data_IF_652310402182
#
_entry.id   IF_652310402182
#
_cell.length_a   1.000
_cell.length_b   1.000
_cell.length_c   1.000
_cell.angle_alpha   90.00
_cell.angle_beta   90.00
_cell.angle_gamma   90.00
#
_symmetry.space_group_name_H-M   'P 1'
#
loop_
_entity.id
_entity.type
_entity.pdbx_description
1 polymer ?
#
# COMPACT_ATOMS: atom_id res chain seq x y z
N UNK A 1 -11.99 -24.00 15.29
CA UNK A 1 -11.93 -22.69 15.16
C UNK A 1 -12.14 -21.73 13.80
N UNK A 2 -11.93 -22.28 12.78
CA UNK A 2 -12.72 -21.98 11.57
C UNK A 2 -14.31 -22.07 12.15
N UNK A 3 -14.45 -23.20 12.52
CA UNK A 3 -15.73 -23.47 12.57
C UNK A 3 -16.69 -22.70 13.47
N UNK A 4 -16.29 -21.63 14.34
CA UNK A 4 -16.94 -20.67 14.97
C UNK A 4 -16.74 -18.86 14.10
N UNK A 5 -15.67 -19.44 12.69
CA UNK A 5 -16.08 -18.09 12.13
C UNK A 5 -17.10 -18.67 11.55
N UNK A 6 -17.64 -19.58 11.39
CA UNK A 6 -18.54 -20.01 10.46
C UNK A 6 -19.70 -20.69 10.55
N UNK A 7 -20.33 -20.52 12.27
CA UNK A 7 -21.80 -20.74 13.02
C UNK A 7 -22.14 -21.85 12.68
N UNK A 8 -21.74 -23.45 11.86
CA UNK A 8 -22.41 -24.70 12.32
C UNK A 8 -21.25 -25.40 12.50
N UNK A 9 -21.04 -26.76 13.17
CA UNK A 9 -20.25 -27.57 13.48
C UNK A 9 -20.32 -28.22 12.43
N UNK A 10 -19.25 -29.28 12.50
CA UNK A 10 -19.18 -30.62 11.50
C UNK A 10 -19.71 -30.65 9.96
N UNK A 11 -18.60 -30.52 8.83
CA UNK A 11 -18.42 -30.97 7.64
C UNK A 11 -17.75 -32.23 8.32
N UNK A 12 -18.69 -33.41 7.72
CA UNK A 12 -19.07 -34.89 7.77
C UNK A 12 -17.76 -35.29 6.31
N UNK A 13 -16.34 -35.03 6.96
CA UNK A 13 -15.57 -36.28 6.14
C UNK A 13 -14.20 -35.39 5.17
N UNK A 14 -14.16 -34.04 5.28
CA UNK A 14 -13.08 -33.05 4.81
C UNK A 14 -12.74 -32.46 5.39
N UNK A 15 -11.33 -32.13 5.89
CA UNK A 15 -10.58 -31.30 6.57
C UNK A 15 -11.05 -29.71 6.25
N UNK A 16 -10.87 -28.54 7.31
CA UNK A 16 -10.76 -27.20 6.82
C UNK A 16 -10.27 -26.63 5.92
N UNK A 17 -11.40 -25.92 5.00
CA UNK A 17 -10.55 -25.77 3.61
C UNK A 17 -10.76 -24.17 3.34
N UNK A 18 -9.61 -23.18 3.46
CA UNK A 18 -10.08 -21.79 3.00
C UNK A 18 -9.66 -21.75 1.39
N UNK A 19 -10.24 -20.88 0.69
CA UNK A 19 -9.68 -20.11 -0.68
C UNK A 19 -9.36 -18.80 -0.35
N UNK A 20 -8.37 -18.32 -1.22
CA UNK A 20 -8.25 -16.96 -1.29
C UNK A 20 -7.86 -16.53 -2.83
N UNK A 21 -8.55 -15.86 -3.14
CA UNK A 21 -8.73 -15.33 -4.51
C UNK A 21 -6.94 -13.93 -4.71
N UNK A 22 -6.68 -14.28 -5.61
CA UNK A 22 -5.28 -13.13 -5.36
C UNK A 22 -3.85 -13.71 -5.03
N UNK A 23 -2.81 -14.14 -5.66
CA UNK A 23 -1.47 -14.33 -4.88
C UNK A 23 -0.44 -13.23 -5.23
N UNK A 24 -1.47 -11.52 -5.03
CA UNK A 24 -0.32 -10.68 -4.54
C UNK A 24 -0.36 -10.68 -2.81
N UNK A 25 0.79 -9.83 -2.70
CA UNK A 25 1.27 -10.09 -0.92
C UNK A 25 -0.49 -9.67 -0.02
N UNK A 26 -1.30 -9.19 0.09
CA UNK A 26 -1.84 -9.22 0.78
C UNK A 26 -3.00 -10.89 0.60
N UNK A 27 -3.21 -11.69 -0.14
CA UNK A 27 -3.43 -12.77 -0.24
C UNK A 27 -2.15 -14.15 0.07
N UNK A 28 -1.30 -13.49 -0.30
CA UNK A 28 -0.23 -14.71 -0.03
C UNK A 28 -0.07 -14.53 1.71
N UNK A 29 -0.29 -12.97 2.45
CA UNK A 29 -0.29 -13.07 3.50
C UNK A 29 -1.11 -13.52 4.43
N UNK A 30 -2.24 -13.21 3.63
CA UNK A 30 -3.72 -13.82 4.57
C UNK A 30 -3.62 -15.36 4.26
N UNK A 31 -3.03 -16.15 3.29
CA UNK A 31 -3.27 -17.24 2.71
C UNK A 31 -2.02 -18.23 4.07
N UNK A 32 -0.71 -16.89 4.18
CA UNK A 32 0.62 -17.41 5.19
C UNK A 32 -0.63 -17.58 7.01
N UNK A 33 -1.25 -17.00 7.20
CA UNK A 33 -2.08 -16.80 8.31
C UNK A 33 -3.24 -17.97 8.25
N UNK A 34 -3.86 -18.29 7.30
CA UNK A 34 -4.84 -19.59 7.22
C UNK A 34 -4.51 -20.69 7.07
N UNK A 35 -3.12 -21.05 7.29
CA UNK A 35 -2.49 -21.96 6.68
C UNK A 35 -2.00 -22.46 8.38
N UNK A 36 -2.45 -21.76 9.67
CA UNK A 36 -2.53 -22.27 11.10
C UNK A 36 -3.85 -22.79 10.98
N UNK A 37 -4.69 -22.05 11.00
CA UNK A 37 -6.15 -22.59 10.85
C UNK A 37 -7.11 -23.64 10.23
N UNK A 38 -6.98 -23.69 8.88
CA UNK A 38 -7.05 -24.60 7.81
C UNK A 38 -6.60 -25.68 7.92
N UNK A 39 -6.78 -26.72 6.80
CA UNK A 39 -6.31 -27.86 6.94
C UNK A 39 -5.77 -28.00 5.97
N UNK A 40 -6.41 -27.31 5.32
CA UNK A 40 -5.66 -26.77 3.22
C UNK A 40 -6.25 -25.44 3.13
N UNK A 41 -5.30 -25.15 2.45
CA UNK A 41 -5.67 -23.43 2.07
C UNK A 41 -4.92 -23.29 0.41
N UNK A 42 -6.29 -23.18 -0.46
CA UNK A 42 -6.02 -23.09 -2.10
C UNK A 42 -5.64 -21.50 -2.77
N UNK A 43 -4.65 -21.07 -2.80
CA UNK A 43 -4.95 -20.08 -3.48
C UNK A 43 -4.88 -19.79 -5.11
N UNK A 44 -6.06 -18.62 -5.50
CA UNK A 44 -6.59 -19.07 -7.02
C UNK A 44 -6.15 -17.71 -7.50
N UNK A 45 -5.08 -17.80 -8.46
CA UNK A 45 -4.10 -17.11 -9.46
C UNK A 45 -4.58 -16.66 -11.01
N UNK A 46 -4.71 -15.42 -11.38
CA UNK A 46 -5.04 -15.57 -12.70
C UNK A 46 -4.08 -15.35 -13.52
N UNK A 47 -2.79 -15.17 -12.89
CA UNK A 47 -1.34 -15.60 -13.63
C UNK A 47 -0.84 -16.35 -13.62
N UNK A 48 0.03 -16.91 -14.26
CA UNK A 48 1.02 -17.82 -13.78
C UNK A 48 2.08 -17.44 -13.09
N UNK A 49 2.87 -17.66 -12.19
CA UNK A 49 3.42 -17.16 -11.15
C UNK A 49 4.99 -17.35 -11.71
N UNK A 50 5.94 -16.16 -11.57
CA UNK A 50 7.37 -16.44 -12.52
C UNK A 50 7.98 -17.58 -11.13
N UNK A 51 8.99 -18.11 -11.61
CA UNK A 51 9.97 -18.71 -10.61
C UNK A 51 11.04 -17.19 -9.88
N UNK A 52 10.91 -16.32 -10.77
CA UNK A 52 12.04 -15.27 -10.04
C UNK A 52 10.86 -14.02 -9.53
N UNK A 53 11.78 -13.00 -9.64
CA UNK A 53 11.16 -11.92 -9.50
C UNK A 53 11.27 -10.62 -10.43
N UNK A 54 9.95 -11.55 -11.11
CA UNK A 54 9.72 -10.59 -12.47
C UNK A 54 8.12 -10.00 -12.09
N UNK A 55 8.38 -8.94 -13.21
CA UNK A 55 6.66 -8.36 -13.68
C UNK A 55 5.80 -9.23 -14.08
N UNK A 56 4.26 -9.14 -13.32
CA UNK A 56 2.97 -9.85 -13.86
C UNK A 56 1.49 -9.22 -14.69
N UNK A 57 1.17 -9.40 -15.11
CA UNK A 57 0.20 -9.14 -15.80
C UNK A 57 -1.22 -8.54 -14.93
N UNK A 58 -1.03 -9.30 -13.71
CA UNK A 58 -1.95 -9.01 -12.49
C UNK A 58 -2.20 -8.06 -11.58
N UNK A 59 -0.57 -7.45 -11.74
CA UNK A 59 0.45 -6.81 -10.65
C UNK A 59 0.76 -5.44 -11.67
N UNK A 60 -0.19 -4.63 -12.80
CA UNK A 60 0.48 -3.71 -13.10
C UNK A 60 1.61 -2.51 -12.83
N UNK A 61 1.05 -2.04 -11.33
CA UNK A 61 1.66 -1.48 -10.41
C UNK A 61 3.11 -1.89 -10.33
N UNK A 62 3.74 -3.13 -10.60
CA UNK A 62 5.24 -3.58 -9.89
C UNK A 62 6.04 -3.01 -10.81
N UNK A 63 5.30 -2.32 -12.17
CA UNK A 63 6.70 -1.16 -12.20
C UNK A 63 7.11 0.21 -11.81
N UNK A 64 6.12 0.51 -10.88
CA UNK A 64 6.33 1.93 -10.51
C UNK A 64 6.91 1.60 -9.68
N UNK A 65 7.66 3.30 -8.68
CA UNK A 65 8.41 3.14 -7.15
C UNK A 65 7.20 2.24 -6.40
N UNK A 66 7.90 1.78 -5.45
CA UNK A 66 7.46 1.54 -4.26
C UNK A 66 8.35 1.31 -2.93
N UNK A 67 7.69 1.63 -1.94
CA UNK A 67 8.49 2.04 -0.26
C UNK A 67 7.51 1.15 0.72
N UNK A 68 8.43 0.34 1.55
CA UNK A 68 7.70 -0.31 2.84
C UNK A 68 8.60 0.43 4.04
N UNK A 69 7.38 1.21 4.60
CA UNK A 69 7.03 2.05 6.06
C UNK A 69 7.20 0.79 6.98
N UNK A 70 7.97 1.71 8.02
CA UNK A 70 8.33 1.07 9.44
C UNK A 70 7.21 0.27 9.72
N UNK A 71 6.08 0.65 9.96
CA UNK A 71 5.36 -0.45 10.21
C UNK A 71 4.89 -1.76 9.60
N UNK A 72 5.18 -1.73 7.91
CA UNK A 72 5.38 -2.54 7.12
C UNK A 72 6.37 -3.45 7.34
N UNK A 73 7.32 -3.26 7.75
CA UNK A 73 8.58 -3.90 7.70
C UNK A 73 8.87 -4.40 9.20
N UNK A 74 7.62 -4.50 10.25
CA UNK A 74 7.47 -4.46 11.50
C UNK A 74 6.38 -5.87 11.34
N UNK A 75 5.57 -5.44 10.53
CA UNK A 75 5.07 -6.81 10.35
C UNK A 75 4.99 -7.39 9.24
N UNK A 76 6.10 -7.64 8.11
CA UNK A 76 6.44 -8.21 7.38
C UNK A 76 7.43 -9.09 7.94
N UNK A 77 7.77 -8.79 8.93
CA UNK A 77 8.91 -9.48 9.56
C UNK A 77 8.15 -10.52 10.72
N UNK A 78 6.92 -10.12 11.47
CA UNK A 78 6.65 -10.52 12.54
C UNK A 78 5.80 -11.84 11.68
N UNK A 79 5.20 -11.52 10.53
CA UNK A 79 4.91 -12.64 9.82
C UNK A 79 5.58 -13.64 9.50
N UNK A 80 6.73 -13.11 8.57
CA UNK A 80 7.88 -13.89 7.89
C UNK A 80 9.47 -13.57 8.63
N UNK A 81 9.32 -14.08 9.75
CA UNK A 81 10.51 -13.85 10.59
C UNK A 81 12.09 -13.68 9.44
N UNK A 82 12.63 -12.51 9.35
CA UNK A 82 14.09 -12.31 8.67
C UNK A 82 13.66 -11.99 7.35
N UNK A 83 12.82 -11.89 6.94
CA UNK A 83 12.32 -11.61 5.59
C UNK A 83 12.98 -9.52 5.11
N UNK A 84 13.10 -9.13 6.41
CA UNK A 84 13.39 -8.04 5.75
C UNK A 84 14.82 -8.23 5.56
N UNK A 85 15.17 -8.53 6.53
CA UNK A 85 16.72 -8.81 6.00
C UNK A 85 17.20 -9.56 5.02
N UNK A 86 16.57 -10.78 4.86
CA UNK A 86 16.55 -11.03 3.28
C UNK A 86 16.28 -9.91 2.23
N UNK A 87 15.45 -9.35 2.24
CA UNK A 87 15.55 -7.59 1.26
C UNK A 87 16.71 -7.35 1.07
N UNK A 88 17.61 -7.10 2.43
CA UNK A 88 18.94 -6.47 2.07
C UNK A 88 19.41 -7.06 1.25
N UNK A 89 20.04 -8.29 1.87
CA UNK A 89 21.12 -9.24 1.55
C UNK A 89 20.62 -9.53 0.17
N UNK A 90 19.20 -9.48 -0.54
CA UNK A 90 19.39 -9.05 -2.49
C UNK A 90 19.33 -7.50 -2.76
N UNK A 91 19.54 -6.90 -1.83
CA UNK A 91 20.09 -5.50 -2.38
C UNK A 91 19.04 -4.31 -2.27
N UNK A 92 18.58 -4.59 -1.76
CA UNK A 92 17.36 -3.48 -1.15
C UNK A 92 17.91 -2.42 -0.38
N UNK A 93 17.95 -1.19 -1.02
CA UNK A 93 18.16 -0.05 0.06
C UNK A 93 17.21 0.10 0.72
N UNK A 94 17.95 0.38 2.55
CA UNK A 94 17.35 1.44 3.24
C UNK A 94 17.31 2.50 3.88
N UNK A 95 16.78 3.37 3.70
CA UNK A 95 17.14 4.76 3.85
C UNK A 95 16.18 5.21 5.15
N UNK A 96 16.93 6.10 5.69
CA UNK A 96 16.64 6.86 7.06
C UNK A 96 16.19 8.28 6.67
N UNK A 97 15.28 8.61 7.30
CA UNK A 97 13.97 10.30 7.21
C UNK A 97 13.69 10.78 8.64
N UNK A 98 14.55 11.87 8.28
CA UNK A 98 15.08 12.67 7.17
C UNK A 98 15.96 12.99 6.35
N UNK A 99 16.82 12.37 7.18
CA UNK A 99 18.74 12.31 7.01
C UNK A 99 19.42 12.01 5.55
N UNK A 100 18.50 11.05 4.67
CA UNK A 100 18.85 10.55 3.56
C UNK A 100 18.33 10.66 2.31
N UNK A 101 17.68 11.74 2.19
CA UNK A 101 16.35 12.14 1.45
C UNK A 101 16.39 13.45 1.68
N UNK A 102 16.28 14.31 0.27
CA UNK A 102 15.94 15.62 -0.14
C UNK A 102 14.77 15.41 -0.38
N UNK A 103 14.03 16.43 0.54
CA UNK A 103 12.84 16.16 0.60
C UNK A 103 11.88 18.10 0.14
N UNK A 104 10.94 18.02 -0.25
CA UNK A 104 10.53 19.79 -0.47
C UNK A 104 8.96 19.10 -0.09
N UNK A 105 8.07 19.80 0.87
CA UNK A 105 6.85 19.66 0.84
C UNK A 105 6.49 21.00 1.64
N UNK A 106 4.94 21.63 1.25
CA UNK A 106 4.12 22.32 1.68
C UNK A 106 5.41 24.00 1.73
N UNK A 107 5.95 24.19 0.24
CA UNK A 107 6.75 24.90 0.09
C UNK A 107 8.27 25.17 0.68
N UNK A 108 8.47 24.42 1.16
CA UNK A 108 9.85 23.97 2.06
C UNK A 108 10.70 23.18 2.24
N UNK A 109 12.14 23.41 2.77
CA UNK A 109 12.94 22.24 2.19
C UNK A 109 13.14 21.78 3.53
N UNK A 110 13.21 20.42 3.59
CA UNK A 110 12.80 19.82 5.01
C UNK A 110 14.75 19.70 5.72
N UNK A 111 14.62 19.68 6.85
CA UNK A 111 15.85 19.84 7.56
C UNK A 111 16.65 17.87 7.20
N UNK A 112 17.55 17.93 7.04
CA UNK A 112 18.12 16.83 7.20
C UNK A 112 18.45 16.18 8.58
N UNK A 113 18.22 16.11 9.57
CA UNK A 113 18.46 15.60 10.60
C UNK A 113 18.44 13.99 11.17
N UNK A 114 19.04 13.84 12.37
CA UNK A 114 18.97 12.46 12.55
C UNK A 114 17.73 11.57 12.30
N UNK A 115 17.94 10.59 11.47
CA UNK A 115 16.61 9.74 11.05
C UNK A 115 15.62 9.40 11.80
N UNK A 116 14.22 9.41 12.19
CA UNK A 116 13.41 8.76 13.11
C UNK A 116 12.79 7.87 12.70
N UNK A 117 12.85 7.93 10.95
CA UNK A 117 11.91 6.85 10.40
C UNK A 117 12.70 5.60 9.25
N UNK A 118 12.41 4.86 8.87
CA UNK A 118 13.22 4.11 7.61
C UNK A 118 12.08 3.97 6.82
N UNK A 119 12.71 3.80 5.55
CA UNK A 119 11.82 3.03 4.47
C UNK A 119 12.50 2.04 3.32
N UNK A 120 12.38 0.77 3.61
CA UNK A 120 13.11 -0.27 2.66
C UNK A 120 12.44 0.42 0.75
N UNK A 121 13.03 -0.01 -0.07
CA UNK A 121 13.12 0.53 -1.66
C UNK A 121 12.93 -0.72 -2.37
N UNK A 122 12.71 -1.90 -2.09
CA UNK A 122 12.70 -3.25 -3.11
C UNK A 122 11.87 -2.65 -4.17
N UNK A 123 12.27 -3.93 -5.08
CA UNK A 123 11.10 -3.44 -6.55
C UNK A 123 9.98 -3.99 -5.79
N UNK A 124 9.05 -3.96 -6.49
CA UNK A 124 7.56 -5.00 -6.08
C UNK A 124 8.01 -6.49 -6.80
N UNK A 125 8.37 -6.73 -7.37
CA UNK A 125 8.90 -7.77 -7.80
C UNK A 125 9.51 -9.01 -7.44
N UNK A 126 10.78 -7.97 -6.04
CA UNK A 126 11.85 -8.65 -5.79
C UNK A 126 11.01 -8.97 -4.07
N UNK A 127 10.14 -8.36 -3.57
CA UNK A 127 9.10 -8.39 -2.48
C UNK A 127 8.36 -9.47 -2.31
N UNK A 128 7.64 -9.45 -3.71
CA UNK A 128 6.62 -9.99 -4.02
C UNK A 128 7.29 -12.06 -3.94
N UNK A 129 8.70 -12.06 -5.07
CA UNK A 129 8.82 -13.09 -5.16
C UNK A 129 9.19 -14.12 -4.00
N UNK A 130 10.19 -13.29 -2.92
CA UNK A 130 10.65 -13.28 -1.44
C UNK A 130 9.02 -13.86 -0.52
N UNK A 131 7.99 -13.35 -0.89
CA UNK A 131 6.75 -13.51 -0.12
C UNK A 131 6.43 -14.87 -0.64
N UNK A 132 6.40 -14.81 -1.75
CA UNK A 132 5.89 -16.25 -2.25
C UNK A 132 6.81 -17.45 -2.14
N UNK A 133 7.96 -17.01 -2.03
CA UNK A 133 8.42 -18.51 -2.15
C UNK A 133 8.62 -18.99 -0.71
N UNK A 134 8.47 -18.24 0.75
CA UNK A 134 8.35 -18.54 1.73
C UNK A 134 6.86 -18.98 2.37
N UNK A 135 5.56 -18.19 2.04
CA UNK A 135 4.47 -18.88 1.76
C UNK A 135 4.39 -19.89 1.57
N UNK A 136 4.71 -20.39 0.19
CA UNK A 136 4.44 -21.89 -1.35
C UNK A 136 5.11 -22.76 -0.42
N UNK A 137 6.35 -22.78 0.20
CA UNK A 137 6.86 -23.47 1.37
C UNK A 137 5.95 -24.35 2.19
N UNK A 138 5.03 -23.51 2.78
CA UNK A 138 4.13 -24.33 3.34
C UNK A 138 3.57 -25.56 2.56
N UNK A 139 3.29 -27.12 3.31
CA UNK A 139 2.33 -27.91 2.11
C UNK A 139 1.16 -27.60 2.44
N UNK A 140 0.44 -27.21 3.23
CA UNK A 140 -1.05 -26.59 3.59
C UNK A 140 -1.50 -25.92 2.66
N UNK A 141 -0.81 -24.92 1.76
CA UNK A 141 -0.74 -24.15 0.86
C UNK A 141 -0.56 -24.49 -0.89
N UNK A 142 -1.71 -24.17 -1.60
CA UNK A 142 -1.96 -24.72 -2.71
C UNK A 142 -1.86 -23.72 -3.97
N UNK A 143 -1.61 -23.82 -4.76
CA UNK A 143 -1.68 -22.38 -5.72
C UNK A 143 -2.93 -23.17 -7.49
N UNK A 144 -3.49 -22.62 -7.25
CA UNK A 144 -4.28 -22.76 -8.25
C UNK A 144 -3.81 -21.90 -9.89
N UNK A 145 -3.10 -21.60 -10.37
CA UNK A 145 -2.81 -20.63 -11.12
C UNK A 145 -3.24 -20.62 -13.11
N UNK A 146 -3.21 -19.25 -13.79
CA UNK A 146 -4.01 -19.15 -14.96
C UNK A 146 -5.49 -19.14 -14.47
N UNK A 147 -6.03 -18.97 -13.28
CA UNK A 147 -7.49 -19.66 -13.39
C UNK A 147 -8.25 -18.07 -12.51
N UNK A 148 -9.22 -17.81 -12.90
CA UNK A 148 -10.01 -16.89 -12.51
C UNK A 148 -11.20 -17.36 -11.59
N UNK A 149 -11.16 -16.52 -9.99
CA UNK A 149 -12.60 -16.62 -9.83
C UNK A 149 -13.69 -15.60 -10.72
N UNK A 150 -14.84 -16.06 -11.01
CA UNK A 150 -15.86 -15.53 -11.14
C UNK A 150 -17.13 -15.45 -10.16
N UNK A 151 -17.35 -16.09 -9.50
CA UNK A 151 -18.41 -16.40 -8.90
C UNK A 151 -17.94 -16.51 -7.57
N UNK A 152 -19.05 -16.52 -6.61
CA UNK A 152 -19.53 -17.21 -4.96
C UNK A 152 -20.05 -18.37 -5.25
N UNK A 153 -20.04 -19.98 -4.04
CA UNK A 153 -20.92 -20.57 -4.09
C UNK A 153 -21.93 -20.32 -2.59
N UNK A 154 -23.29 -20.34 -2.44
CA UNK A 154 -23.53 -20.29 -1.26
C UNK A 154 -25.18 -19.21 -1.30
N UNK A 155 -25.49 -18.87 -0.10
CA UNK A 155 -26.74 -17.91 -0.78
C UNK A 155 -26.53 -16.83 0.73
N UNK A 156 -27.16 -15.28 0.29
CA UNK A 156 -27.46 -14.93 1.44
C UNK A 156 -26.60 -14.85 2.56
N UNK A 157 -26.89 -15.90 3.42
CA UNK A 157 -26.87 -16.07 4.68
C UNK A 157 -24.61 -16.56 4.67
N UNK A 158 -24.89 -16.92 3.91
CA UNK A 158 -23.36 -18.27 4.03
C UNK A 158 -22.57 -17.74 2.29
N UNK A 159 -21.39 -17.76 2.38
CA UNK A 159 -20.34 -18.46 1.21
C UNK A 159 -20.20 -19.69 1.75
N UNK A 160 -19.90 -20.67 0.47
CA UNK A 160 -19.33 -22.06 0.97
C UNK A 160 -18.00 -22.62 -0.32
N UNK A 161 -17.82 -21.35 -1.07
CA UNK A 161 -16.93 -21.77 -2.07
C UNK A 161 -17.25 -20.72 -3.14
N UNK A 162 -16.15 -20.78 -4.02
CA UNK A 162 -16.07 -20.39 -5.35
C UNK A 162 -16.70 -20.94 -6.94
N UNK A 163 -17.02 -20.37 -7.66
CA UNK A 163 -16.44 -20.69 -9.27
C UNK A 163 -15.29 -20.25 -10.00
N UNK A 164 -14.47 -21.40 -10.55
CA UNK A 164 -13.66 -21.33 -11.65
C UNK A 164 -13.61 -21.23 -12.54
N UNK A 165 -12.73 -20.48 -13.29
CA UNK A 165 -13.15 -20.44 -14.83
C UNK A 165 -11.51 -19.92 -15.36
N UNK A 166 -10.45 -21.57 -16.09
CA UNK A 166 -9.06 -21.41 -16.73
C UNK A 166 -9.06 -20.19 -17.52
N UNK A 167 -8.03 -19.41 -17.55
CA UNK A 167 -7.90 -18.41 -18.71
C UNK A 167 -7.40 -19.02 -19.89
N UNK A 168 -7.49 -18.65 -20.91
CA UNK A 168 -7.02 -18.42 -22.53
C UNK A 168 -7.46 -18.82 -23.52
N UNK A 169 -7.35 -18.53 -24.84
CA UNK A 169 -7.87 -18.87 -25.74
C UNK A 169 -8.05 -19.98 -26.16
N UNK A 170 -7.60 -21.49 -25.41
CA UNK A 170 -7.86 -22.51 -25.43
C UNK A 170 -9.12 -23.05 -24.54
N UNK A 171 -9.29 -22.27 -23.37
CA UNK A 171 -10.01 -22.59 -22.91
C UNK A 171 -11.71 -21.91 -23.16
N UNK A 172 -11.06 -21.10 -23.31
CA UNK A 172 -12.67 -20.19 -24.09
C UNK A 172 -12.67 -20.73 -25.33
N UNK A 173 -12.45 -21.21 -26.12
CA UNK A 173 -13.17 -21.97 -27.35
C UNK A 173 -13.37 -23.27 -27.29
N UNK A 174 -13.66 -23.82 -25.78
CA UNK A 174 -14.12 -25.31 -25.63
C UNK A 174 -14.89 -24.68 -24.57
N UNK A 175 -15.41 -23.44 -24.46
CA UNK A 175 -17.09 -23.45 -23.51
C UNK A 175 -17.32 -24.21 -22.57
N UNK A 176 -16.40 -24.47 -21.89
CA UNK A 176 -16.03 -25.02 -20.12
C UNK A 176 -16.67 -24.22 -19.04
N UNK A 177 -18.18 -24.88 -18.96
CA UNK A 177 -18.93 -24.40 -17.34
C UNK A 177 -18.05 -23.99 -16.29
N UNK A 178 -18.03 -22.95 -15.70
CA UNK A 178 -16.92 -22.71 -14.67
C UNK A 178 -17.49 -23.94 -13.58
N UNK A 179 -15.66 -23.89 -12.99
CA UNK A 179 -16.12 -25.43 -12.26
C UNK A 179 -15.70 -24.85 -10.44
N UNK A 180 -16.57 -25.66 -9.59
CA UNK A 180 -17.06 -25.48 -8.44
C UNK A 180 -15.58 -25.72 -7.78
N UNK A 181 -15.12 -25.08 -6.62
CA UNK A 181 -14.69 -25.42 -5.54
C UNK A 181 -15.55 -24.92 -3.94
N UNK A 182 -15.46 -26.33 -3.12
CA UNK A 182 -16.16 -25.83 -2.11
C UNK A 182 -15.23 -25.38 -1.02
N UNK A 183 -15.62 -24.50 -0.04
CA UNK A 183 -14.48 -23.54 0.78
C UNK A 183 -15.06 -23.57 1.97
N UNK A 184 -14.92 -23.46 3.48
CA UNK A 184 -15.36 -22.95 4.73
C UNK A 184 -14.83 -21.58 4.92
N UNK A 185 -14.19 -20.88 4.03
CA UNK A 185 -13.47 -19.33 4.26
C UNK A 185 -13.72 -19.06 2.79
N UNK A 186 -13.58 -18.37 2.31
CA UNK A 186 -13.80 -17.60 0.99
C UNK A 186 -12.43 -16.03 1.46
N UNK A 187 -11.33 -15.37 1.52
CA UNK A 187 -10.92 -14.46 1.09
C UNK A 187 -10.92 -14.09 0.05
N UNK A 188 -11.23 -12.75 -0.10
CA UNK A 188 -11.06 -11.90 -1.14
C UNK A 188 -9.67 -10.95 -1.40
N UNK A 189 -8.60 -11.33 -2.14
CA UNK A 189 -7.64 -10.51 -2.30
C UNK A 189 -7.00 -9.95 -3.54
N UNK A 190 -8.36 -10.04 -4.25
CA UNK A 190 -7.94 -10.14 -5.87
C UNK A 190 -7.72 -8.53 -6.01
N UNK A 191 -7.92 -7.72 -5.39
CA UNK A 191 -7.38 -6.01 -5.12
C UNK A 191 -8.27 -5.11 -5.44
N UNK A 192 -7.77 -4.17 -6.69
CA UNK A 192 -8.35 -2.54 -7.04
C UNK A 192 -9.24 -3.76 -7.88
N UNK A 193 -9.21 -4.56 -8.62
CA UNK A 193 -10.36 -4.70 -9.58
C UNK A 193 -11.06 -5.82 -9.03
N UNK A 194 -11.01 -6.08 -8.03
CA UNK A 194 -12.78 -6.53 -6.85
C UNK A 194 -13.94 -7.42 -7.57
N UNK A 195 -14.56 -7.89 -8.17
CA UNK A 195 -15.46 -8.51 -8.19
C UNK A 195 -16.50 -8.43 -7.34
N UNK A 196 -16.61 -9.23 -6.05
CA UNK A 196 -16.85 -9.43 -4.85
C UNK A 196 -18.14 -8.96 -4.65
N UNK A 197 -18.37 -7.33 -4.80
CA UNK A 197 -19.54 -6.69 -4.46
C UNK A 197 -20.99 -7.40 -5.41
N UNK A 198 -20.32 -7.50 -6.97
CA UNK A 198 -21.16 -8.04 -7.60
C UNK A 198 -21.83 -9.70 -7.52
N UNK A 199 -20.71 -10.12 -7.06
CA UNK A 199 -20.73 -11.90 -6.78
C UNK A 199 -21.91 -12.08 -5.36
N UNK A 200 -21.60 -11.06 -4.29
CA UNK A 200 -22.67 -10.75 -3.00
C UNK A 200 -24.00 -10.48 -3.14
N UNK A 201 -24.16 -9.60 -4.52
CA UNK A 201 -25.16 -9.24 -4.65
C UNK A 201 -25.75 -10.34 -5.13
N UNK A 202 -25.36 -11.64 -6.55
CA UNK A 202 -25.95 -12.24 -7.02
C UNK A 202 -26.60 -13.63 -6.19
N UNK A 203 -25.18 -13.42 -5.01
CA UNK A 203 -26.15 -14.67 -3.95
C UNK A 203 -27.51 -14.16 -2.75
N UNK A 204 -27.85 -12.97 -3.02
CA UNK A 204 -29.01 -12.21 -2.49
C UNK A 204 -28.32 -11.33 -1.64
N UNK A 205 -26.82 -11.28 -1.31
CA UNK A 205 -26.04 -10.34 -0.12
C UNK A 205 -26.75 -9.05 -0.64
N UNK A 206 -26.67 -8.16 0.56
CA UNK A 206 -26.82 -6.60 0.18
C UNK A 206 -24.93 -5.67 0.02
N UNK A 207 -25.15 -4.92 -0.88
CA UNK A 207 -23.83 -4.80 -2.34
C UNK A 207 -23.10 -3.85 -0.42
N UNK A 208 -21.39 -3.87 -0.11
CA UNK A 208 -20.73 -2.73 0.40
C UNK A 208 -21.07 -1.54 0.01
N UNK A 209 -20.99 -0.62 1.07
CA UNK A 209 -21.39 0.44 0.60
C UNK A 209 -19.93 0.67 0.28
N UNK A 210 -19.65 1.72 -1.15
CA UNK A 210 -18.45 2.18 -1.37
C UNK A 210 -18.11 3.86 -1.11
N UNK A 211 -17.04 3.84 -0.40
CA UNK A 211 -16.30 5.35 -0.51
C UNK A 211 -15.94 5.93 -0.97
N UNK A 212 -15.22 6.85 -2.30
CA UNK A 212 -14.07 6.73 -3.17
C UNK A 212 -14.52 8.87 -3.04
N UNK A 213 -12.91 8.56 -3.24
CA UNK A 213 -11.65 9.81 -3.58
C UNK A 213 -11.07 10.05 -4.38
N UNK A 214 -10.97 10.65 -5.48
CA UNK A 214 -10.52 10.88 -6.80
C UNK A 214 -9.78 11.93 -7.06
N UNK A 215 -8.48 12.13 -6.74
CA UNK A 215 -7.81 13.29 -7.47
C UNK A 215 -7.30 13.33 -8.72
N UNK A 216 -7.80 12.31 -9.53
CA UNK A 216 -7.05 12.42 -10.99
C UNK A 216 -5.68 12.06 -11.34
N UNK A 217 -4.85 11.76 -9.88
CA UNK A 217 -3.14 11.85 -9.62
C UNK A 217 -3.09 10.58 -11.02
N UNK A 218 -2.01 11.11 -11.66
CA UNK A 218 -0.94 10.07 -12.77
C UNK A 218 -0.07 9.84 -12.37
N UNK A 219 0.71 8.80 -12.59
CA UNK A 219 2.38 8.72 -12.59
C UNK A 219 3.01 8.08 -13.99
N UNK A 220 3.80 8.62 -14.60
CA UNK A 220 4.87 7.88 -15.19
C UNK A 220 5.99 8.03 -14.62
N UNK A 221 6.67 6.73 -14.37
CA UNK A 221 7.56 5.90 -13.70
C UNK A 221 9.33 5.62 -14.79
N UNK A 222 10.36 6.15 -14.59
CA UNK A 222 11.15 5.23 -15.66
C UNK A 222 12.32 4.82 -14.48
N UNK A 223 12.99 3.64 -15.10
CA UNK A 223 14.61 3.02 -14.42
C UNK A 223 15.59 4.05 -15.00
N UNK A 224 16.23 4.32 -14.35
CA UNK A 224 17.50 5.37 -14.54
C UNK A 224 18.70 3.77 -13.96
N UNK A 225 19.97 4.48 -14.23
CA UNK A 225 21.31 4.15 -13.47
C UNK A 225 21.60 5.74 -13.22
N UNK A 226 22.33 5.67 -12.13
CA UNK A 226 22.53 6.75 -11.44
C UNK A 226 23.62 7.65 -12.15
N UNK A 227 23.66 8.87 -12.25
CA UNK A 227 25.58 10.29 -13.02
C UNK A 227 26.16 8.65 -12.01
N UNK A 228 27.51 9.17 -13.22
CA UNK A 228 28.50 8.62 -12.22
C UNK A 228 29.42 9.68 -10.88
N UNK A 229 29.93 9.01 -9.92
CA UNK A 229 30.26 9.30 -8.66
C UNK A 229 31.19 10.59 -8.82
N UNK A 230 31.40 11.52 -7.73
CA UNK A 230 32.53 12.63 -7.88
C UNK A 230 30.84 13.54 -8.22
N UNK A 231 29.51 13.66 -8.18
CA UNK A 231 28.66 14.56 -8.20
C UNK A 231 28.05 15.31 -6.56
N UNK A 232 27.48 16.14 -7.14
CA UNK A 232 26.81 17.27 -5.62
C UNK A 232 26.10 16.00 -5.07
N UNK A 233 25.44 15.02 -5.51
CA UNK A 233 24.55 14.16 -5.23
C UNK A 233 25.29 12.74 -4.42
N UNK A 234 26.15 12.42 -3.95
CA UNK A 234 26.95 11.70 -3.58
C UNK A 234 26.51 11.42 -2.28
N UNK A 235 26.04 12.09 -1.42
CA UNK A 235 25.90 12.28 0.20
C UNK A 235 24.27 12.10 0.13
N UNK A 236 23.31 11.67 -1.18
CA UNK A 236 21.95 12.19 -1.27
C UNK A 236 21.67 10.30 -1.67
N UNK A 237 20.48 9.72 -0.81
CA UNK A 237 20.34 8.87 -1.03
C UNK A 237 18.28 8.73 -1.43
N UNK A 238 18.13 10.14 -1.77
CA UNK A 238 16.77 10.15 -2.84
C UNK A 238 16.04 11.19 -2.89
N UNK A 239 15.02 11.75 -3.78
CA UNK A 239 14.38 12.85 -3.65
C UNK A 239 13.22 12.99 -3.59
N UNK A 240 12.16 13.29 -2.73
CA UNK A 240 10.67 13.62 -2.65
C UNK A 240 10.58 14.73 -2.59
N UNK A 241 9.59 14.78 -3.93
CA UNK A 241 9.02 16.38 -4.01
C UNK A 241 8.02 16.15 -3.75
N UNK A 242 6.79 16.62 -3.13
CA UNK A 242 5.40 16.16 -2.62
C UNK A 242 4.90 17.17 -3.08
N UNK A 243 3.34 16.98 -3.47
CA UNK A 243 2.46 17.75 -4.57
C UNK A 243 1.47 18.04 -3.36
N UNK A 244 0.60 19.71 -3.30
CA UNK A 244 0.43 20.38 -2.53
C UNK A 244 -0.66 20.87 -3.29
N UNK A 245 -1.53 21.69 -2.30
CA UNK A 245 -2.69 22.57 -3.38
C UNK A 245 -2.47 23.76 -4.22
N UNK A 246 -1.29 24.16 -3.93
CA UNK A 246 -0.84 25.30 -4.89
C UNK A 246 0.43 24.96 -5.68
N UNK A 247 1.08 23.37 -5.67
CA UNK A 247 2.00 22.47 -6.64
C UNK A 247 1.34 21.08 -6.53
N UNK A 248 0.07 21.14 -7.59
CA UNK A 248 -0.37 20.24 -7.96
C UNK A 248 0.67 18.65 -9.04
N UNK A 249 1.66 18.60 -8.70
CA UNK A 249 2.44 17.65 -9.88
C UNK A 249 3.73 17.61 -8.16
N UNK A 250 4.51 16.37 -8.75
CA UNK A 250 5.61 16.41 -7.67
C UNK A 250 6.63 15.03 -8.26
N UNK A 251 7.88 14.74 -7.89
CA UNK A 251 8.74 13.41 -7.92
C UNK A 251 9.23 12.86 -6.74
N UNK A 252 9.47 11.76 -6.85
CA UNK A 252 10.11 10.78 -6.29
C UNK A 252 11.37 10.00 -6.80
N UNK A 253 12.35 10.15 -6.38
CA UNK A 253 13.97 9.44 -6.96
C UNK A 253 14.43 8.67 -6.10
N UNK A 254 14.13 7.11 -6.17
CA UNK A 254 14.82 6.47 -5.41
C UNK A 254 15.31 5.08 -5.46
N UNK A 255 16.75 4.86 -4.89
CA UNK A 255 17.18 3.37 -5.50
C UNK A 255 16.39 2.30 -5.48
N UNK A 256 17.25 1.01 -6.14
CA UNK A 256 16.34 0.02 -5.65
C UNK A 256 17.47 -1.17 -6.30
N UNK A 257 17.04 -2.64 -6.00
CA UNK A 257 17.92 -3.35 -5.88
C UNK A 257 18.78 -3.43 -7.68
N UNK A 258 19.88 -3.49 -7.43
CA UNK A 258 20.78 -3.78 -8.74
C UNK A 258 21.67 -2.78 -9.29
N UNK A 259 21.35 -1.81 -8.15
CA UNK A 259 22.17 -0.37 -8.70
C UNK A 259 21.69 0.45 -9.26
N UNK A 260 20.50 0.23 -9.57
CA UNK A 260 19.09 1.11 -10.47
C UNK A 260 18.37 2.32 -9.37
N UNK A 261 18.05 2.81 -10.10
CA UNK A 261 16.35 3.67 -9.55
C UNK A 261 15.42 4.22 -10.26
N UNK A 262 14.49 4.49 -9.57
CA UNK A 262 13.40 4.60 -9.98
C UNK A 262 13.04 5.90 -9.72
N UNK A 263 12.70 6.83 -10.86
CA UNK A 263 12.35 8.39 -11.10
C UNK A 263 10.39 7.88 -10.85
N UNK A 264 9.72 8.56 -10.65
CA UNK A 264 7.97 8.42 -10.61
C UNK A 264 8.19 10.15 -10.36
N UNK A 265 7.78 10.68 -11.61
CA UNK A 265 6.58 12.01 -11.99
C UNK A 265 5.33 11.66 -11.92
N UNK A 266 4.83 12.42 -10.21
CA UNK A 266 3.19 12.87 -10.68
C UNK A 266 2.63 14.16 -10.92
N UNK A 267 1.49 14.24 -11.44
CA UNK A 267 0.75 14.63 -11.28
C UNK A 267 -1.09 14.79 -11.20
N UNK A 268 -1.29 15.72 -10.34
CA UNK A 268 -3.36 15.86 -10.61
C UNK A 268 -3.92 15.71 -12.10
N UNK A 269 -5.19 16.06 -11.84
CA UNK A 269 -5.56 16.08 -13.18
C UNK A 269 -5.60 17.01 -13.88
N UNK A 270 -5.08 17.01 -15.10
CA UNK A 270 -4.57 17.96 -16.02
C UNK A 270 -3.57 18.53 -15.99
N UNK A 271 -2.65 17.58 -15.06
CA UNK A 271 -1.17 18.15 -14.70
C UNK A 271 -0.59 16.74 -15.21
N UNK A 272 -1.05 15.95 -15.95
CA UNK A 272 -0.43 14.50 -16.12
C UNK A 272 1.46 14.20 -16.93
N UNK A 273 1.76 13.56 -15.96
CA UNK A 273 3.25 13.47 -16.26
C UNK A 273 2.84 12.81 -17.83
N UNK A 274 3.74 13.33 -19.04
CA UNK A 274 4.12 12.57 -20.34
C UNK A 274 4.91 11.26 -20.40
N UNK A 275 4.95 10.12 -21.13
CA UNK A 275 5.34 8.72 -21.43
C UNK A 275 6.57 8.83 -22.53
N UNK A 276 6.90 10.10 -23.16
CA UNK A 276 7.68 10.10 -23.73
C UNK A 276 8.83 10.59 -23.57
N UNK A 277 10.27 10.02 -23.69
CA UNK A 277 11.29 10.22 -23.24
C UNK A 277 11.96 12.03 -22.91
N UNK A 278 11.48 12.53 -24.39
CA UNK A 278 11.72 14.58 -23.78
C UNK A 278 10.32 14.74 -22.81
N UNK A 279 9.32 14.67 -22.86
CA UNK A 279 8.34 15.06 -22.14
C UNK A 279 8.73 14.67 -21.26
N UNK A 280 9.41 13.30 -20.47
CA UNK A 280 9.35 13.34 -19.09
C UNK A 280 10.57 14.32 -18.63
N UNK A 281 11.54 14.13 -19.20
CA UNK A 281 12.80 14.93 -18.89
C UNK A 281 11.90 16.34 -18.81
N UNK A 282 11.25 16.69 -19.85
CA UNK A 282 10.92 18.28 -19.45
C UNK A 282 9.80 18.70 -18.35
N UNK A 283 9.21 17.57 -17.87
CA UNK A 283 8.17 17.22 -16.75
C UNK A 283 8.79 18.23 -15.53
N UNK A 284 10.02 17.26 -15.87
CA UNK A 284 10.71 17.78 -14.53
C UNK A 284 10.98 19.42 -14.16
N UNK A 285 10.97 20.31 -15.25
CA UNK A 285 11.21 21.45 -15.46
C UNK A 285 10.48 22.48 -14.85
N UNK A 286 8.92 21.73 -14.63
CA UNK A 286 7.88 22.39 -13.57
C UNK A 286 8.38 22.16 -12.03
N UNK A 287 9.20 21.03 -11.64
CA UNK A 287 9.24 21.32 -10.15
C UNK A 287 9.90 22.52 -9.67
N UNK A 288 9.38 22.64 -8.41
CA UNK A 288 9.59 23.92 -7.87
C UNK A 288 11.19 24.09 -7.93
N UNK A 289 11.89 23.64 -7.81
CA UNK A 289 13.16 23.59 -8.51
C UNK A 289 14.27 22.37 -9.06
N UNK A 290 15.28 22.73 -9.96
CA UNK A 290 16.17 22.13 -10.86
C UNK A 290 16.58 21.24 -10.01
N UNK A 291 16.59 20.16 -9.01
CA UNK A 291 17.38 19.89 -8.44
C UNK A 291 17.60 17.94 -9.24
N UNK A 292 15.73 17.59 -9.30
CA UNK A 292 15.74 16.41 -10.34
C UNK A 292 15.92 16.35 -11.63
N UNK A 293 15.44 17.70 -12.29
CA UNK A 293 15.81 18.09 -13.60
C UNK A 293 17.29 17.72 -14.01
N UNK A 294 18.31 18.82 -12.98
CA UNK A 294 19.68 17.93 -12.90
C UNK A 294 20.21 16.92 -12.71
N UNK A 295 19.71 15.98 -12.27
CA UNK A 295 19.98 14.53 -11.43
C UNK A 295 19.64 14.08 -12.88
N UNK A 296 18.57 14.08 -13.76
CA UNK A 296 18.12 13.56 -14.91
C UNK A 296 19.05 13.76 -15.81
N UNK A 297 19.24 15.02 -16.22
CA UNK A 297 20.81 15.20 -17.02
C UNK A 297 21.83 14.18 -16.76
N UNK A 298 22.51 13.75 -15.96
CA UNK A 298 23.30 13.38 -15.61
C UNK A 298 23.29 11.65 -15.55
N UNK A 299 22.05 11.41 -15.68
CA UNK A 299 21.32 9.65 -15.54
C UNK A 299 21.42 9.04 -16.42
N UNK A 300 21.38 8.01 -16.80
CA UNK A 300 21.14 6.82 -18.07
C UNK A 300 19.96 6.35 -17.71
N UNK A 301 18.86 6.80 -18.44
CA UNK A 301 17.36 6.04 -18.99
C UNK A 301 17.85 4.57 -19.21
N UNK A 302 16.68 3.20 -18.19
CA UNK A 302 17.37 1.86 -18.47
C UNK A 302 15.55 1.08 -19.02
N UNK A 303 15.27 1.95 -19.01
CA UNK A 303 13.77 1.71 -19.38
C UNK A 303 12.53 2.63 -20.05
N UNK A 304 11.76 2.48 -20.72
CA UNK A 304 10.16 3.37 -21.25
C UNK A 304 9.98 4.08 -19.74
N UNK A 305 9.38 5.31 -20.67
CA UNK A 305 8.52 5.78 -19.25
C UNK A 305 7.13 4.88 -19.54
N UNK A 306 6.59 4.40 -18.01
CA UNK A 306 5.36 4.04 -17.96
C UNK A 306 4.47 4.48 -17.24
N UNK A 307 3.38 4.36 -17.89
CA UNK A 307 2.04 5.72 -16.89
C UNK A 307 0.81 4.66 -16.36
N UNK A 308 1.00 5.12 -14.95
CA UNK A 308 -0.39 4.55 -13.88
C UNK A 308 -1.42 5.70 -13.79
N UNK A 309 -2.70 5.31 -14.00
CA UNK A 309 -3.81 5.92 -13.81
C UNK A 309 -5.03 5.77 -13.04
N UNK A 310 -4.89 4.48 -12.44
CA UNK A 310 -5.73 4.24 -11.23
C UNK A 310 -5.08 4.21 -10.23
N UNK A 311 -5.68 5.02 -9.62
CA UNK A 311 -5.11 5.82 -8.15
C UNK A 311 -6.20 6.60 -7.33
N UNK A 312 -7.59 6.56 -7.24
CA UNK A 312 -8.65 6.71 -6.71
C UNK A 312 -8.26 6.18 -5.44
N UNK A 313 -9.03 6.81 -4.28
CA UNK A 313 -8.87 5.74 -3.03
C UNK A 313 -10.68 5.14 -3.45
N UNK A 314 -10.28 3.79 -2.83
CA UNK A 314 -12.13 3.56 -2.56
C UNK A 314 -12.00 2.93 -1.34
N UNK A 315 -12.64 2.63 -0.67
CA UNK A 315 -12.61 1.98 0.55
C UNK A 315 -14.29 1.24 0.86
N UNK A 316 -14.14 0.09 0.40
CA UNK A 316 -15.33 -0.91 1.08
C UNK A 316 -15.90 -1.21 2.18
N UNK A 317 -17.30 -0.92 2.72
CA UNK A 317 -17.72 -0.75 3.86
C UNK A 317 -18.08 -2.61 4.42
N UNK A 318 -17.24 -3.33 4.10
CA UNK A 318 -17.71 -4.59 4.32
C UNK A 318 -17.93 -5.18 6.22
N UNK A 319 -17.34 -3.65 6.97
CA UNK A 319 -17.47 -4.28 8.20
C UNK A 319 -19.16 -3.68 8.59
N UNK A 320 -19.75 -2.80 7.99
CA UNK A 320 -20.96 -2.14 8.45
C UNK A 320 -22.21 -3.58 8.30
N UNK A 321 -23.05 -3.23 9.68
CA UNK A 321 -24.22 -3.99 9.61
C UNK A 321 -25.12 -4.17 8.47
N UNK A 322 -25.64 -5.43 8.04
CA UNK A 322 -26.41 -5.72 6.93
C UNK A 322 -26.41 -6.97 6.44
N UNK A 323 -27.17 -7.67 5.42
CA UNK A 323 -27.02 -8.64 5.27
C UNK A 323 -25.84 -9.15 4.15
N UNK A 324 -24.78 -9.79 5.07
CA UNK A 324 -23.36 -10.13 5.09
C UNK A 324 -23.46 -11.44 5.33
N UNK A 325 -23.01 -12.11 4.36
CA UNK A 325 -23.20 -13.87 4.54
C UNK A 325 -21.83 -14.03 5.29
N UNK A 326 -21.92 -15.00 6.20
CA UNK A 326 -20.88 -15.86 6.55
C UNK A 326 -19.72 -16.28 5.92
N UNK A 327 -18.94 -17.17 6.31
CA UNK A 327 -17.61 -17.23 5.32
C UNK A 327 -17.12 -16.46 4.15
N UNK A 328 -17.22 -15.49 4.04
CA UNK A 328 -16.23 -14.26 2.98
C UNK A 328 -15.97 -13.33 4.09
N UNK A 329 -14.42 -13.07 3.61
CA UNK A 329 -14.01 -11.85 4.20
C UNK A 329 -12.98 -10.86 2.91
N UNK A 330 -12.64 -9.75 2.55
CA UNK A 330 -12.10 -9.23 1.84
C UNK A 330 -11.27 -8.37 2.63
N UNK A 331 -9.93 -8.62 1.98
CA UNK A 331 -8.59 -7.61 2.13
C UNK A 331 -7.99 -7.16 1.40
N UNK A 332 -6.55 -6.20 1.71
CA UNK A 332 -6.09 -5.26 0.74
C UNK A 332 -6.50 -4.65 -0.11
N UNK A 333 -6.57 -4.26 -1.26
CA UNK A 333 -6.94 -3.51 -2.21
C UNK A 333 -8.39 -3.75 -2.70
N UNK A 334 -8.99 -5.04 -2.28
CA UNK A 334 -10.12 -5.59 -2.29
C UNK A 334 -11.05 -5.06 -1.18
N UNK A 335 -10.40 -4.53 -0.19
CA UNK A 335 -11.17 -3.96 0.25
C UNK A 335 -11.25 -2.12 0.62
N UNK A 336 -9.67 -1.90 0.83
CA UNK A 336 -9.26 -0.56 0.55
C UNK A 336 -8.27 -0.35 0.02
N UNK A 337 -8.38 0.80 -0.83
CA UNK A 337 -7.75 0.70 -1.78
C UNK A 337 -6.85 2.46 -1.49
N UNK A 338 -5.37 2.87 -1.50
CA UNK A 338 -5.23 3.96 -1.43
C UNK A 338 -4.80 4.53 -2.62
N UNK A 339 -4.33 6.20 -2.36
CA UNK A 339 -3.94 6.96 -3.41
C UNK A 339 -2.40 6.38 -3.27
N UNK A 340 -1.13 5.68 -4.21
CA UNK A 340 0.16 5.69 -4.10
C UNK A 340 1.16 6.19 -3.44
N UNK A 341 0.56 7.12 -3.47
CA UNK A 341 1.17 8.84 -3.26
C UNK A 341 1.80 8.42 -1.86
N UNK A 342 1.40 8.29 -1.34
CA UNK A 342 1.58 7.73 0.67
C UNK A 342 2.47 6.46 0.58
N UNK A 343 2.43 5.56 -0.35
CA UNK A 343 3.40 4.60 -0.14
C UNK A 343 2.93 3.43 0.99
N UNK A 344 1.20 3.39 1.33
CA UNK A 344 1.14 2.88 2.49
C UNK A 344 -0.04 1.10 1.81
N UNK A 345 0.15 1.26 0.76
CA UNK A 345 -0.91 -0.42 0.31
C UNK A 345 -0.07 -1.17 0.80
N UNK A 346 1.24 -1.41 0.55
CA UNK A 346 2.16 -2.60 0.82
C UNK A 346 2.00 -2.69 2.83
N UNK A 347 2.46 -2.01 3.20
CA UNK A 347 1.98 -1.90 5.00
C UNK A 347 0.73 -1.96 5.57
N UNK A 348 -0.63 -1.76 5.06
CA UNK A 348 -1.57 -1.92 4.99
C UNK A 348 -2.02 -3.67 4.76
N UNK A 349 -1.70 -3.81 3.82
CA UNK A 349 -1.46 -5.44 3.18
C UNK A 349 -1.11 -6.45 4.79
N UNK A 350 -0.06 -6.29 5.00
CA UNK A 350 0.95 -6.86 5.75
C UNK A 350 0.26 -6.64 7.38
N UNK A 351 -0.19 -5.25 7.60
CA UNK A 351 -0.77 -5.00 8.89
C UNK A 351 -1.91 -5.82 8.84
N UNK A 352 -2.88 -6.09 7.80
CA UNK A 352 -4.05 -6.51 7.47
C UNK A 352 -4.35 -7.95 8.03
N UNK A 353 -2.58 -8.44 7.33
CA UNK A 353 -2.77 -10.18 8.04
C UNK A 353 -2.11 -10.02 8.87
N UNK A 354 -1.12 -9.40 10.13
CA UNK A 354 -0.91 -9.36 11.40
C UNK A 354 -3.16 -9.09 11.88
N UNK A 355 -3.70 -8.25 11.32
CA UNK A 355 -5.21 -8.15 12.22
C UNK A 355 -5.60 -9.64 12.22
N UNK A 356 -5.82 -10.20 10.78
CA UNK A 356 -6.81 -11.67 10.60
C UNK A 356 -6.11 -12.50 11.43
N UNK A 357 -4.42 -13.04 12.03
CA UNK A 357 -3.89 -13.68 12.58
C UNK A 357 -4.43 -13.02 14.43
N UNK A 358 -4.33 -12.27 14.68
CA UNK A 358 -4.53 -11.69 15.97
C UNK A 358 -6.39 -12.36 15.73
N UNK A 359 -7.18 -11.40 15.65
CA UNK A 359 -8.38 -11.76 15.57
C UNK A 359 -8.74 -13.45 15.20
N UNK A 360 -8.19 -14.26 14.79
CA UNK A 360 -8.33 -15.71 14.33
C UNK A 360 -7.29 -16.31 15.96
N UNK A 361 -6.53 -15.66 16.64
CA UNK A 361 -5.81 -16.46 18.00
C UNK A 361 -6.99 -15.98 18.96
N UNK A 362 -7.57 -15.18 19.01
CA UNK A 362 -7.62 -14.41 20.13
C UNK A 362 -8.79 -15.58 21.00
N UNK A 363 -8.69 -15.75 21.49
CA UNK A 363 -9.37 -17.02 22.73
C UNK A 363 -10.32 -16.40 23.55
N UNK A 364 -10.60 -15.11 23.50
CA UNK A 364 -11.59 -14.18 24.60
C UNK A 364 -12.48 -14.69 23.97
N UNK A 365 -12.27 -14.62 22.65
CA UNK A 365 -13.56 -14.28 21.54
C UNK A 365 -13.70 -15.02 20.51
N UNK A 366 -14.91 -15.40 19.96
CA UNK A 366 -15.43 -16.34 19.18
C UNK A 366 -15.42 -15.29 17.95
N UNK A 367 -14.38 -15.63 16.80
CA UNK A 367 -14.20 -15.02 15.51
C UNK A 367 -14.92 -14.84 14.32
N UNK A 368 -15.89 -14.62 14.68
CA UNK A 368 -16.74 -14.57 13.63
C UNK A 368 -16.67 -14.06 12.44
N UNK A 369 -17.00 -14.49 11.12
CA UNK A 369 -16.67 -13.25 9.85
C UNK A 369 -17.12 -12.16 9.89
N UNK A 370 -18.05 -11.55 10.55
CA UNK A 370 -18.36 -9.85 10.86
C UNK A 370 -16.82 -9.31 11.73
N UNK A 371 -16.59 -10.19 13.21
CA UNK A 371 -15.35 -9.79 13.97
C UNK A 371 -14.13 -9.50 12.92
N UNK A 372 -13.92 -10.84 12.55
CA UNK A 372 -12.55 -10.51 11.51
C UNK A 372 -12.35 -9.42 10.30
N UNK A 373 -13.99 -9.50 9.43
CA UNK A 373 -13.59 -7.99 8.64
C UNK A 373 -13.81 -7.16 9.06
N UNK A 374 -14.45 -6.71 10.75
CA UNK A 374 -13.46 -5.44 11.58
C UNK A 374 -12.33 -5.26 11.67
N UNK A 375 -12.00 -6.29 12.10
CA UNK A 375 -9.98 -6.02 12.54
C UNK A 375 -9.41 -5.71 11.74
N UNK A 376 -10.27 -6.69 9.97
CA UNK A 376 -9.19 -6.08 8.85
C UNK A 376 -9.41 -4.53 8.29
N UNK A 377 -10.65 -3.93 8.71
CA UNK A 377 -11.18 -2.68 8.68
C UNK A 377 -10.23 -1.83 9.16
N UNK A 378 -10.33 -1.85 10.24
CA UNK A 378 -9.50 -1.23 11.52
C UNK A 378 -8.10 -1.03 10.98
N UNK A 379 -7.57 -2.16 10.63
CA UNK A 379 -6.05 -2.17 10.20
C UNK A 379 -5.84 -1.30 9.36
N UNK A 380 -6.87 -0.91 8.03
CA UNK A 380 -6.53 0.34 6.91
C UNK A 380 -7.05 1.61 7.73
N UNK A 381 -7.68 1.56 8.73
CA UNK A 381 -8.59 3.06 8.90
C UNK A 381 -7.21 3.92 9.11
N UNK A 382 -6.42 3.80 9.68
CA UNK A 382 -5.38 4.91 9.98
C UNK A 382 -4.70 5.38 8.61
N UNK A 383 -4.09 4.72 7.82
CA UNK A 383 -4.09 4.95 6.31
C UNK A 383 -5.14 5.42 5.25
N UNK A 384 -6.57 5.17 5.39
CA UNK A 384 -7.25 5.50 5.05
C UNK A 384 -7.66 7.39 5.25
N UNK A 385 -7.61 7.77 6.46
CA UNK A 385 -7.58 8.68 7.69
C UNK A 385 -6.51 9.88 6.72
N UNK A 386 -5.46 9.07 6.77
CA UNK A 386 -4.62 10.42 6.42
C UNK A 386 -4.18 10.32 4.68
N UNK A 387 -4.62 9.48 4.11
CA UNK A 387 -4.75 9.96 2.23
C UNK A 387 -5.75 10.16 1.88
N UNK A 388 -7.00 10.16 2.41
CA UNK A 388 -8.44 10.82 2.23
C UNK A 388 -8.31 11.81 2.66
N UNK A 389 -7.86 12.40 4.25
CA UNK A 389 -7.81 13.60 4.83
C UNK A 389 -6.69 14.86 3.89
N UNK A 390 -5.81 14.19 3.38
CA UNK A 390 -5.29 15.40 2.53
C UNK A 390 -5.66 15.47 1.10
N UNK A 391 -5.82 14.10 0.28
CA UNK A 391 -6.18 14.40 -0.36
C UNK A 391 -7.76 15.26 -1.15
N UNK A 392 -8.93 15.06 -0.08
CA UNK A 392 -9.95 15.73 0.16
C UNK A 392 -9.73 17.55 -0.64
N UNK A 393 -8.42 17.70 0.10
CA UNK A 393 -8.29 19.83 -0.29
C UNK A 393 -7.85 20.10 -1.33
N UNK A 394 -7.02 18.85 -2.22
CA UNK A 394 -6.61 18.88 -3.43
C UNK A 394 -7.51 19.22 -4.30
N UNK A 395 -6.76 20.14 -5.50
CA UNK A 395 -7.54 20.58 -6.80
C UNK A 395 -8.21 19.29 -7.71
N UNK A 396 -9.38 19.18 -7.84
CA UNK A 396 -10.23 18.25 -9.03
C UNK A 396 -10.37 17.07 -7.76
N UNK A 397 -10.21 17.25 -6.83
CA UNK A 397 -10.83 16.22 -5.93
C UNK A 397 -12.46 15.97 -6.05
N UNK A 398 -12.76 14.56 -6.29
CA UNK A 398 -14.20 13.69 -6.65
C UNK A 398 -14.48 13.10 -5.65
N UNK A 399 -15.92 13.04 -4.99
CA UNK A 399 -16.06 11.69 -4.56
C UNK A 399 -17.03 11.91 -2.97
N UNK A 400 -17.54 10.94 -2.64
CA UNK A 400 -18.23 10.63 -1.53
C UNK A 400 -17.54 11.11 0.18
N UNK A 401 -16.27 11.04 -0.40
CA UNK A 401 -15.65 10.97 1.09
C UNK A 401 -14.81 12.51 1.04
N UNK A 402 -15.46 13.11 -0.08
CA UNK A 402 -14.79 14.62 -0.37
C UNK A 402 -15.45 15.80 0.30
N UNK A 403 -16.80 15.48 1.37
CA UNK A 403 -17.32 16.29 2.12
C UNK A 403 -16.73 16.63 3.10
N UNK A 404 -16.62 18.11 4.01
CA UNK A 404 -15.93 18.14 5.14
C UNK A 404 -17.16 18.70 6.37
N UNK A 405 -16.57 18.09 7.67
CA UNK A 405 -17.62 18.69 8.78
C UNK A 405 -16.91 19.74 9.07
N UNK A 406 -17.51 20.51 10.37
CA UNK A 406 -17.24 22.00 10.99
C UNK A 406 -15.86 21.36 12.16
N UNK A 407 -16.12 20.26 12.30
CA UNK A 407 -14.98 19.51 13.51
C UNK A 407 -13.71 19.23 12.65
N UNK A 408 -14.00 19.37 11.19
CA UNK A 408 -12.52 18.55 10.40
C UNK A 408 -11.98 20.20 10.22
N UNK A 409 -12.86 21.02 10.42
CA UNK A 409 -11.93 22.40 10.19
C UNK A 409 -11.12 22.95 11.28
N UNK A 410 -11.25 22.76 12.36
CA UNK A 410 -10.09 23.01 13.47
C UNK A 410 -9.44 22.12 13.65
N UNK A 411 -9.42 21.01 13.42
CA UNK A 411 -8.62 19.71 13.15
C UNK A 411 -7.43 19.87 12.10
N UNK A 412 -7.97 20.35 10.75
CA UNK A 412 -7.19 20.81 9.29
C UNK A 412 -5.88 21.81 10.13
N UNK A 413 -6.42 22.95 10.42
CA UNK A 413 -5.83 24.06 11.26
C UNK A 413 -4.75 23.74 11.94
N UNK A 414 -5.00 22.55 12.90
CA UNK A 414 -3.86 21.75 13.70
C UNK A 414 -2.98 21.36 13.11
N UNK A 415 -3.56 20.24 11.99
CA UNK A 415 -2.26 19.84 11.22
C UNK A 415 -1.69 20.34 10.12
N UNK A 416 -2.33 21.62 9.49
CA UNK A 416 -1.27 22.38 8.98
C UNK A 416 -0.38 22.81 9.36
N UNK A 417 -0.53 23.22 11.05
CA UNK A 417 0.78 23.80 12.05
C UNK A 417 1.39 22.90 12.31
N UNK A 418 1.46 21.40 12.26
CA UNK A 418 2.10 20.09 12.62
C UNK A 418 3.15 20.15 11.40
N UNK A 419 2.23 20.65 10.13
CA UNK A 419 2.65 19.93 8.79
C UNK A 419 4.27 20.99 8.72
N UNK A 420 3.79 22.43 8.92
CA UNK A 420 4.49 23.37 9.06
C UNK A 420 5.62 22.91 9.72
N UNK A 421 5.92 22.84 10.88
CA UNK A 421 7.29 22.33 12.08
C UNK A 421 7.40 21.10 11.90
N UNK A 422 7.01 20.00 11.26
CA UNK A 422 7.21 19.18 10.71
C UNK A 422 9.30 18.98 10.12
N UNK A 423 8.74 20.28 9.16
CA UNK A 423 9.85 20.50 8.27
C UNK A 423 12.24 20.36 9.16
N UNK A 424 11.54 21.08 9.96
CA UNK A 424 13.11 21.75 11.08
C UNK A 424 12.67 21.15 12.49
N UNK A 425 11.00 21.10 13.07
CA UNK A 425 11.68 20.67 14.09
C UNK A 425 11.63 19.46 14.80
N UNK A 426 12.82 18.98 15.34
CA UNK A 426 12.83 17.31 15.95
C UNK A 426 11.86 16.47 16.49
N UNK A 427 11.17 17.18 17.24
CA UNK A 427 10.51 16.59 18.45
C UNK A 427 8.83 16.46 17.29
N UNK A 428 8.33 17.73 16.40
CA UNK A 428 7.17 17.37 15.98
C UNK A 428 7.37 16.28 14.84
N UNK A 429 8.31 16.67 14.11
CA UNK A 429 9.04 15.88 12.87
C UNK A 429 9.18 14.31 13.17
N UNK A 430 9.33 14.36 14.53
CA UNK A 430 9.43 12.98 14.37
C UNK A 430 8.11 12.13 14.91
N UNK A 431 7.87 13.01 15.47
CA UNK A 431 5.58 12.01 15.96
C UNK A 431 5.26 12.25 14.28
N UNK A 432 5.37 13.35 13.53
CA UNK A 432 4.35 13.44 12.26
C UNK A 432 4.83 12.02 11.72
N UNK A 433 6.26 11.80 11.17
CA UNK A 433 7.22 11.07 10.86
C UNK A 433 6.67 9.44 11.17
N UNK A 434 6.40 9.16 12.55
CA UNK A 434 6.23 8.09 13.32
C UNK A 434 4.47 7.73 12.32
N UNK A 435 3.36 8.49 12.83
CA UNK A 435 1.97 8.92 12.23
C UNK A 435 2.01 8.55 10.67
N UNK A 436 2.51 9.22 9.92
CA UNK A 436 2.67 8.78 8.20
C UNK A 436 3.28 7.20 8.39
N UNK A 437 4.40 7.13 8.99
CA UNK A 437 5.14 5.35 9.01
C UNK A 437 4.27 4.16 9.53
N UNK A 438 2.97 5.05 10.33
CA UNK A 438 2.19 3.89 10.88
C UNK A 438 2.26 3.20 11.97
N UNK A 439 3.42 3.94 12.54
CA UNK A 439 4.06 3.01 14.12
C UNK A 439 3.68 3.81 15.51
N UNK A 440 3.04 4.97 14.84
CA UNK A 440 2.19 5.60 16.02
C UNK A 440 0.46 6.19 15.49
N UNK A 441 -0.57 5.84 16.17
CA UNK A 441 -1.60 6.74 16.40
C UNK A 441 -1.88 8.27 16.35
N UNK A 442 -2.87 8.69 15.30
CA UNK A 442 -3.02 9.82 14.80
C UNK A 442 -3.06 10.87 16.11
N UNK A 443 -3.57 10.57 16.92
CA UNK A 443 -3.81 10.87 18.23
C UNK A 443 -2.57 11.30 19.22
N UNK A 444 -1.35 10.93 18.71
CA UNK A 444 -0.26 11.28 19.18
C UNK A 444 0.29 12.82 18.89
N UNK A 445 -0.11 13.05 18.01
CA UNK A 445 0.14 14.64 17.43
C UNK A 445 -0.58 16.14 18.62
N UNK A 446 -1.70 14.82 18.98
CA UNK A 446 -2.10 15.90 20.15
C UNK A 446 -1.68 15.39 21.39
N UNK A 447 -0.68 14.62 21.78
CA UNK A 447 0.40 14.77 23.02
C UNK A 447 0.51 15.90 23.04
N UNK A 448 0.53 16.29 25.03
CA UNK A 448 0.88 17.47 25.41
C UNK A 448 2.10 18.00 25.13
N UNK A 449 3.14 17.55 25.07
CA UNK A 449 4.55 17.81 24.59
C UNK A 449 4.30 18.12 23.31
N UNK A 450 3.58 17.36 22.38
CA UNK A 450 3.44 18.02 20.99
C UNK A 450 2.94 18.73 20.07
N UNK A 451 2.00 19.36 21.21
CA UNK A 451 0.64 20.55 21.06
C UNK A 451 1.13 21.56 21.65
N UNK A 452 2.12 21.68 22.53
CA UNK A 452 2.97 22.41 23.23
C UNK A 452 3.92 23.19 21.86
N UNK A 453 4.47 21.86 21.56
CA UNK A 453 5.28 22.75 20.41
C UNK A 453 4.77 23.40 19.10
N UNK A 454 3.65 22.45 18.93
CA UNK A 454 3.33 22.97 17.75
C UNK A 454 2.27 24.18 17.83
N UNK A 455 1.97 24.45 18.85
CA UNK A 455 0.62 26.08 19.74
C UNK A 455 1.92 26.72 19.80
N UNK A 456 3.04 26.79 20.66
CA UNK A 456 3.74 27.71 21.36
C UNK A 456 4.94 27.66 21.02
N UNK A 457 5.44 26.62 20.11
CA UNK A 457 6.83 26.56 19.83
C UNK A 457 6.81 27.47 18.40
N UNK A 458 8.68 27.80 18.25
CA UNK A 458 8.45 29.08 17.28
C UNK A 458 8.72 28.07 15.86
N UNK A 459 8.66 28.33 14.66
CA UNK A 459 8.92 27.41 13.43
C UNK A 459 10.43 27.91 13.20
N UNK A 460 10.74 27.02 12.83
CA UNK A 460 12.21 27.11 12.66
C UNK A 460 12.30 27.20 11.20
N UNK A 461 13.60 27.76 10.76
CA UNK A 461 13.90 28.51 9.79
C UNK A 461 14.61 27.22 9.11
N UNK A 462 13.89 26.87 7.92
CA UNK A 462 14.30 25.48 6.67
C UNK A 462 14.99 26.23 5.81
N UNK A 463 15.88 25.38 5.34
CA UNK A 463 16.65 25.31 4.13
C UNK A 463 16.36 26.61 3.34
N UNK A 464 16.78 27.53 2.77
CA UNK A 464 16.31 28.17 1.73
C UNK A 464 16.52 27.43 0.08
N UNK A 465 18.05 26.53 0.25
CA UNK A 465 18.25 25.78 -0.88
C UNK A 465 18.08 24.46 -0.58
N UNK A 466 17.99 23.27 -1.41
CA UNK A 466 17.92 22.26 -1.35
C UNK A 466 19.12 21.46 0.04
N UNK A 467 19.12 20.86 0.90
CA UNK A 467 20.25 20.39 1.83
C UNK A 467 21.15 19.17 0.89
N UNK A 468 22.34 19.64 0.43
CA UNK A 468 22.72 18.19 -0.31
C UNK A 468 23.83 17.72 0.59
N UNK A 469 24.00 18.20 2.04
CA UNK A 469 24.69 17.32 2.47
C UNK A 469 23.83 17.07 4.03
N UNK A 470 24.06 16.39 4.50
CA UNK A 470 23.58 16.18 6.02
C UNK A 470 24.96 16.95 7.38
N UNK A 471 23.29 17.04 7.92
CA UNK A 471 23.46 18.69 8.99
C UNK A 471 24.66 17.73 9.87
N UNK A 472 25.83 18.29 10.22
CA UNK A 472 26.57 18.15 11.78
C UNK A 472 26.06 18.09 12.61
N UNK A 473 26.23 16.91 13.36
CA UNK A 473 25.52 16.78 14.78
C UNK A 473 26.46 18.33 15.59
N UNK A 474 25.58 19.35 15.79
CA UNK A 474 26.09 20.30 16.75
C UNK A 474 26.87 19.96 17.74
N UNK A 475 28.04 19.69 18.15
CA UNK A 475 28.63 18.85 19.59
C UNK A 475 28.12 20.19 20.75
N UNK A 476 27.10 19.92 21.52
CA UNK A 476 26.85 19.75 22.22
C UNK A 476 27.64 20.13 24.20
#
# INVERSE_FOLDING_TARGET
MLETVNGTGTSRGGGRHAVVIGASLAGLLAAHVLADHADRVTVIERDRLPDGPEPRGGVPQSRHTHVLLTAGQQAFDELLPGITDELREHGAPHLGMPSDLVQWQAGSWYRRTEATAHILTPSRPLLEWLVRRRVLANPRIETVQGTEAVGLLGDARRVRGVLLRERGAAAAAVGREPQPIAADLVVDASGRGSRAPDWLTALGAERPEEETLDTGLAYATRVYRSPAGGSDYDDMDGHFIVPNVGQTYGAVVLPTEGDRWMVTLSGLRGAEPPTDDAGFTEFADRLPHPIVRRWLDGAKPESAALSYRTTANVRRRYDRPGRRPAGFLATGDAQCVFNPIYGQGMTVAALGAVALRDALTDTRRTPTTRRVQKALFAAARQAWDISAGSDKNMPGAEGSAAGGTVADRISGWYLERVELRATGDPVVGAAFREVLFLTAPVTSLFAPRIAKAVLFGPVRATPPEPPLRREEREEV
#
